data_IF_483807216775
#
_entry.id   IF_483807216775
#
_cell.length_a   1.000
_cell.length_b   1.000
_cell.length_c   1.000
_cell.angle_alpha   90.00
_cell.angle_beta   90.00
_cell.angle_gamma   90.00
#
_symmetry.space_group_name_H-M   'P 1'
#
loop_
_entity.id
_entity.type
_entity.pdbx_description
1 polymer ?
#
# COMPACT_ATOMS: atom_id res chain seq x y z
N UNK A 1 29.34 -12.07 -6.90
CA UNK A 1 28.04 -13.01 -7.27
C UNK A 1 27.13 -12.19 -6.47
N UNK A 2 26.08 -11.89 -7.31
CA UNK A 2 24.35 -11.69 -7.16
C UNK A 2 23.85 -12.61 -6.69
N UNK A 3 23.33 -12.47 -5.18
CA UNK A 3 22.56 -13.00 -4.86
C UNK A 3 20.90 -12.90 -5.21
N UNK A 4 20.65 -13.94 -6.84
CA UNK A 4 19.52 -13.57 -6.85
C UNK A 4 18.58 -13.70 -5.75
N UNK A 5 17.87 -12.44 -5.51
CA UNK A 5 16.44 -12.46 -4.89
C UNK A 5 15.51 -13.07 -5.24
N UNK A 6 15.11 -13.71 -4.17
CA UNK A 6 13.44 -14.88 -4.62
C UNK A 6 12.70 -13.71 -5.00
N UNK A 7 11.70 -14.65 -6.00
CA UNK A 7 10.83 -13.61 -6.55
C UNK A 7 9.61 -13.55 -5.43
N UNK A 8 9.78 -11.93 -5.08
CA UNK A 8 8.43 -11.81 -4.16
C UNK A 8 7.14 -11.81 -4.53
N UNK A 9 6.60 -12.49 -3.50
CA UNK A 9 5.22 -12.62 -3.74
C UNK A 9 4.44 -11.84 -3.41
N UNK A 10 3.22 -11.23 -4.00
CA UNK A 10 2.26 -10.63 -4.01
C UNK A 10 0.91 -10.83 -2.55
N UNK A 11 0.79 -10.02 -2.61
CA UNK A 11 -0.33 -9.95 -1.17
C UNK A 11 -1.64 -8.74 -1.76
N UNK A 12 -2.65 -9.39 -2.34
CA UNK A 12 -3.95 -8.91 -2.78
C UNK A 12 -5.24 -8.81 -1.46
N UNK A 13 -6.23 -7.89 -1.42
CA UNK A 13 -7.20 -7.61 -0.64
C UNK A 13 -8.42 -7.82 -0.89
N UNK A 14 -9.03 -9.33 -0.67
CA UNK A 14 -10.35 -9.24 -1.22
C UNK A 14 -11.53 -8.76 -0.26
N UNK A 15 -12.43 -8.63 -0.71
CA UNK A 15 -14.03 -8.13 0.41
C UNK A 15 -15.19 -8.55 -0.82
N UNK A 16 -16.13 -8.43 -0.12
CA UNK A 16 -17.20 -9.44 -0.44
C UNK A 16 -18.65 -8.68 -0.40
N UNK A 17 -19.35 -8.60 -1.50
CA UNK A 17 -20.71 -8.06 -1.39
C UNK A 17 -20.95 -6.84 -1.41
N UNK A 18 -22.06 -6.25 -2.69
CA UNK A 18 -22.05 -4.85 -3.03
C UNK A 18 -22.98 -4.02 -2.17
N UNK A 19 -23.95 -4.87 -1.03
CA UNK A 19 -24.61 -4.51 0.05
C UNK A 19 -25.06 -4.58 1.12
N UNK A 20 -23.77 -5.45 1.59
CA UNK A 20 -24.06 -5.85 2.67
C UNK A 20 -21.79 -5.26 3.34
N UNK A 21 -21.80 -5.67 4.17
CA UNK A 21 -20.24 -5.37 5.09
C UNK A 21 -19.31 -6.85 5.04
N UNK A 22 -18.26 -6.47 3.98
CA UNK A 22 -17.56 -7.89 3.02
C UNK A 22 -16.65 -8.58 4.57
N UNK A 23 -16.14 -9.42 4.34
CA UNK A 23 -14.70 -10.17 5.39
C UNK A 23 -13.80 -9.74 4.61
N UNK A 24 -12.76 -9.37 5.59
CA UNK A 24 -11.12 -8.74 5.00
C UNK A 24 -10.64 -10.36 4.59
N UNK A 25 -9.94 -10.58 3.46
CA UNK A 25 -9.51 -11.85 3.11
C UNK A 25 -8.22 -11.01 2.53
N UNK A 26 -7.22 -11.69 2.65
CA UNK A 26 -5.33 -11.01 2.38
C UNK A 26 -5.09 -12.30 1.50
N UNK A 27 -4.91 -12.65 0.28
CA UNK A 27 -4.36 -13.14 -0.50
C UNK A 27 -2.92 -13.17 -1.15
N UNK A 28 -1.99 -14.14 -0.57
CA UNK A 28 -0.67 -14.12 -0.79
C UNK A 28 -0.65 -14.72 -2.59
N UNK A 29 0.20 -14.56 -2.96
CA UNK A 29 -0.11 -14.95 -4.42
C UNK A 29 1.47 -14.89 -5.14
N UNK A 30 2.11 -16.20 -5.64
CA UNK A 30 3.36 -15.94 -6.52
C UNK A 30 3.39 -15.02 -7.69
N UNK A 31 4.44 -14.27 -8.36
CA UNK A 31 4.26 -13.61 -9.40
C UNK A 31 4.20 -14.34 -10.58
N UNK A 32 3.71 -15.66 -10.60
CA UNK A 32 3.40 -16.79 -11.58
C UNK A 32 1.54 -16.77 -11.46
N UNK A 33 1.19 -16.33 -10.16
CA UNK A 33 -0.19 -16.45 -10.28
C UNK A 33 -0.74 -17.12 -9.36
N UNK A 34 0.14 -18.35 -8.67
CA UNK A 34 -0.13 -19.80 -7.82
C UNK A 34 -0.67 -18.82 -6.21
N UNK A 35 -1.70 -18.83 -5.61
CA UNK A 35 -1.74 -18.78 -4.44
C UNK A 35 -1.11 -19.65 -3.39
N UNK A 36 -0.60 -19.07 -2.47
CA UNK A 36 0.27 -19.54 -1.56
C UNK A 36 -0.03 -19.53 -0.07
N UNK A 37 -1.28 -18.83 0.33
CA UNK A 37 -2.07 -17.97 1.74
C UNK A 37 -2.57 -17.24 1.40
N UNK A 38 -3.98 -17.94 2.14
CA UNK A 38 -5.19 -16.78 2.86
C UNK A 38 -5.39 -17.01 4.03
N UNK A 39 -5.17 -15.43 4.21
CA UNK A 39 -5.46 -14.84 5.79
C UNK A 39 -6.87 -14.09 6.03
N UNK A 40 -7.53 -14.65 6.60
CA UNK A 40 -9.05 -14.17 6.70
C UNK A 40 -8.71 -13.23 8.07
N UNK A 41 -9.44 -11.98 8.27
CA UNK A 41 -9.46 -10.87 9.47
C UNK A 41 -10.82 -11.57 9.85
N UNK A 42 -10.88 -11.04 11.15
CA UNK A 42 -11.74 -11.48 12.04
C UNK A 42 -13.61 -10.52 11.67
N UNK A 43 -14.37 -11.47 11.61
CA UNK A 43 -15.17 -10.77 10.90
C UNK A 43 -16.76 -11.25 11.81
N UNK A 44 -16.49 -11.81 12.91
CA UNK A 44 -17.74 -11.99 14.01
C UNK A 44 -17.99 -10.79 14.86
N UNK A 45 -18.96 -11.03 15.81
CA UNK A 45 -19.36 -9.64 16.70
C UNK A 45 -18.59 -9.14 17.48
N UNK A 46 -17.52 -10.77 18.12
CA UNK A 46 -16.27 -9.98 18.86
C UNK A 46 -14.97 -9.51 18.22
N UNK A 47 -14.72 -8.05 17.75
CA UNK A 47 -13.53 -7.74 17.64
C UNK A 47 -13.81 -7.66 16.24
N UNK A 48 -14.53 -7.43 15.01
CA UNK A 48 -14.55 -7.73 13.64
C UNK A 48 -13.65 -6.64 13.08
N UNK A 49 -13.46 -7.16 12.17
CA UNK A 49 -12.54 -6.16 11.16
C UNK A 49 -13.18 -6.48 9.50
N UNK A 50 -13.82 -5.61 8.98
CA UNK A 50 -14.55 -5.41 8.05
C UNK A 50 -14.63 -3.95 6.97
N UNK A 51 -15.02 -4.61 5.65
CA UNK A 51 -15.02 -3.31 5.24
C UNK A 51 -16.06 -2.84 4.71
N UNK A 52 -16.52 -1.27 3.87
CA UNK A 52 -17.39 -0.98 2.70
C UNK A 52 -17.36 -2.30 2.05
N UNK A 53 -18.83 -2.75 1.66
CA UNK A 53 -19.27 -3.33 0.04
C UNK A 53 -19.41 -2.29 -0.76
N UNK A 54 -19.72 -1.40 -0.67
CA UNK A 54 -19.90 -0.54 -1.60
C UNK A 54 -19.16 1.14 -1.99
N UNK A 55 -18.08 1.03 -1.22
CA UNK A 55 -17.03 1.89 -1.06
C UNK A 55 -15.58 1.33 -2.26
N UNK A 56 -15.54 1.63 -3.42
CA UNK A 56 -14.87 1.03 -3.94
C UNK A 56 -13.16 1.47 -3.57
N UNK A 57 -13.46 2.84 -2.77
CA UNK A 57 -11.96 3.86 -2.62
C UNK A 57 -11.20 3.81 -1.41
N UNK A 58 -11.65 2.11 -0.29
CA UNK A 58 -11.27 2.53 0.64
C UNK A 58 -10.45 0.42 -0.05
N UNK A 59 -9.84 0.34 2.13
CA UNK A 59 -9.13 -1.19 1.80
C UNK A 59 -8.29 -1.45 0.65
N UNK A 60 -6.98 -0.05 1.25
CA UNK A 60 -5.91 -0.16 0.75
C UNK A 60 -4.53 -0.75 1.47
N UNK A 61 -3.85 -1.53 1.67
CA UNK A 61 -3.61 -2.66 2.18
C UNK A 61 -1.83 -2.17 1.77
N UNK A 62 -0.48 -1.54 2.01
CA UNK A 62 0.54 -1.67 1.91
C UNK A 62 1.48 -2.06 3.01
N UNK A 63 2.92 -2.62 2.38
CA UNK A 63 4.00 -3.10 2.77
C UNK A 63 5.06 -1.82 3.32
N UNK A 64 5.50 -1.90 4.38
CA UNK A 64 7.18 -1.42 4.49
C UNK A 64 7.35 -1.99 6.17
N UNK A 65 8.94 -1.63 6.06
CA UNK A 65 9.35 -2.70 7.23
C UNK A 65 9.14 -3.98 7.59
N UNK A 66 8.67 -4.91 6.99
CA UNK A 66 8.55 -5.98 7.36
C UNK A 66 6.97 -6.61 7.88
N UNK A 67 6.31 -5.33 7.79
CA UNK A 67 4.63 -5.83 8.20
C UNK A 67 3.67 -5.04 6.88
N UNK A 68 2.52 -5.66 6.99
CA UNK A 68 1.67 -5.56 6.20
C UNK A 68 0.39 -4.49 6.86
N UNK A 69 0.22 -3.41 6.16
CA UNK A 69 -0.88 -2.86 7.22
C UNK A 69 -1.93 -2.75 6.61
N UNK A 70 -3.00 -2.90 7.12
CA UNK A 70 -4.87 -3.43 6.70
C UNK A 70 -5.77 -2.79 7.57
N UNK A 71 -6.31 -1.56 6.61
CA UNK A 71 -6.95 -0.67 6.90
C UNK A 71 -8.40 -1.33 7.20
N UNK A 72 -9.29 -0.99 7.78
CA UNK A 72 -10.82 -1.28 7.88
C UNK A 72 -11.93 -1.02 8.69
N UNK A 73 -13.03 -1.49 9.27
CA UNK A 73 -14.09 -1.12 10.18
C UNK A 73 -14.29 -2.29 10.90
N UNK A 74 -14.43 -1.76 12.27
CA UNK A 74 -14.79 -2.47 13.14
C UNK A 74 -16.45 -2.60 13.44
N UNK A 75 -16.76 -3.57 12.53
CA UNK A 75 -18.31 -3.86 12.27
C UNK A 75 -18.63 -4.95 11.88
N UNK A 76 -19.79 -5.46 12.17
CA UNK A 76 -19.79 -6.89 12.32
C UNK A 76 -20.83 -7.09 10.53
N UNK A 77 -20.60 -8.13 9.72
CA UNK A 77 -20.73 -8.53 8.73
C UNK A 77 -22.04 -8.10 8.02
N UNK A 78 -23.01 -7.80 8.97
CA UNK A 78 -24.46 -7.20 8.84
C UNK A 78 -25.17 -5.99 8.99
N UNK A 79 -23.51 -5.71 9.35
CA UNK A 79 -23.39 -3.75 8.98
C UNK A 79 -23.72 -3.00 8.34
N UNK A 80 -25.22 -2.59 7.85
CA UNK A 80 -24.92 -1.54 6.42
C UNK A 80 -24.29 -0.28 6.45
N UNK A 81 -23.42 0.22 5.05
CA UNK A 81 -23.13 1.99 5.58
C UNK A 81 -22.01 2.06 6.53
N UNK A 82 -21.06 1.21 6.41
CA UNK A 82 -20.13 1.21 7.43
C UNK A 82 -19.24 2.09 7.08
N UNK A 83 -19.02 2.83 5.91
CA UNK A 83 -17.83 3.46 5.46
C UNK A 83 -18.16 4.93 6.16
N UNK A 84 -19.33 5.39 6.67
CA UNK A 84 -19.55 6.46 7.44
C UNK A 84 -19.79 6.22 9.07
N UNK A 85 -19.21 4.79 9.61
CA UNK A 85 -18.85 4.95 11.09
C UNK A 85 -17.58 5.49 11.47
N UNK A 86 -17.65 5.91 12.60
CA UNK A 86 -16.45 6.31 12.97
C UNK A 86 -15.09 5.05 14.00
N UNK A 87 -16.08 4.18 13.69
CA UNK A 87 -15.41 2.81 14.43
C UNK A 87 -14.39 2.16 13.35
N UNK A 88 -13.89 2.73 13.09
CA UNK A 88 -12.42 2.34 12.02
C UNK A 88 -11.20 1.68 13.24
N UNK A 89 -10.64 1.04 12.63
CA UNK A 89 -9.62 -0.42 12.73
C UNK A 89 -8.68 -0.35 11.76
N UNK A 90 -7.63 -0.99 12.30
CA UNK A 90 -6.07 -1.17 11.58
C UNK A 90 -5.76 -2.45 12.03
N UNK A 91 -4.87 -3.00 10.88
CA UNK A 91 -4.15 -4.60 11.78
C UNK A 91 -2.98 -4.56 11.10
N UNK A 92 -1.71 -4.73 11.79
CA UNK A 92 -0.44 -4.93 11.02
C UNK A 92 -0.20 -6.85 11.51
N UNK A 93 0.31 -6.92 9.92
CA UNK A 93 0.48 -8.29 9.63
C UNK A 93 1.76 -8.40 9.52
N UNK A 94 2.87 -9.67 10.03
CA UNK A 94 4.04 -9.83 9.98
C UNK A 94 4.24 -10.49 8.98
N UNK A 95 5.18 -11.22 8.43
CA UNK A 95 6.27 -11.74 7.46
C UNK A 95 5.19 -13.09 7.57
N UNK A 96 5.05 -13.30 8.53
CA UNK A 96 3.92 -15.24 8.58
C UNK A 96 2.54 -15.26 8.05
N UNK A 97 1.66 -13.63 8.24
CA UNK A 97 0.49 -13.37 8.53
C UNK A 97 -0.47 -13.28 9.56
N UNK A 98 0.68 -13.68 10.66
CA UNK A 98 0.26 -13.19 11.66
C UNK A 98 -0.21 -11.72 11.99
N UNK A 99 -1.51 -11.35 12.78
CA UNK A 99 -2.10 -10.52 12.91
C UNK A 99 -0.83 -9.82 14.40
N UNK A 100 -0.21 -9.06 14.16
CA UNK A 100 0.72 -8.68 15.67
C UNK A 100 0.43 -7.75 16.37
N UNK A 101 -0.90 -6.54 15.50
CA UNK A 101 -1.21 -5.59 16.66
C UNK A 101 -2.22 -5.13 15.81
N UNK A 102 -3.51 -5.06 16.23
CA UNK A 102 -4.75 -4.36 15.91
C UNK A 102 -5.33 -3.05 16.73
N UNK A 103 -5.38 -2.29 16.25
CA UNK A 103 -5.47 -0.94 16.43
C UNK A 103 -7.14 -0.41 16.00
N UNK A 104 -8.35 -0.04 17.50
CA UNK A 104 -8.96 0.68 17.12
C UNK A 104 -8.84 1.80 17.24
N UNK A 105 -9.86 3.10 16.85
CA UNK A 105 -9.27 4.54 16.76
C UNK A 105 -10.51 4.57 17.22
N UNK A 106 -10.34 5.88 17.88
CA UNK A 106 -10.77 6.46 18.83
C UNK A 106 -12.12 6.41 18.49
N UNK A 107 -13.42 6.49 19.19
CA UNK A 107 -15.24 7.26 18.46
C UNK A 107 -14.96 8.27 18.99
N UNK A 108 -15.51 9.41 19.11
CA UNK A 108 -15.44 10.70 19.42
C UNK A 108 -16.34 10.44 20.80
N UNK A 109 -15.62 11.04 21.53
CA UNK A 109 -16.10 10.65 23.09
C UNK A 109 -15.99 11.90 23.93
N UNK A 110 -16.41 12.31 25.13
CA UNK A 110 -16.24 13.56 26.05
C UNK A 110 -14.16 12.98 26.17
N UNK A 111 -13.88 14.62 26.10
CA UNK A 111 -12.38 14.80 26.71
C UNK A 111 -11.70 13.77 27.10
N UNK A 112 -11.08 13.54 26.72
CA UNK A 112 -10.08 12.51 27.80
C UNK A 112 -9.65 10.96 27.82
N UNK A 113 -10.48 10.04 27.28
CA UNK A 113 -10.56 8.50 26.48
C UNK A 113 -9.33 8.02 25.54
N UNK A 114 -8.63 9.03 24.87
CA UNK A 114 -7.62 8.68 24.31
C UNK A 114 -6.53 9.38 24.10
N UNK A 115 -5.14 9.09 24.74
CA UNK A 115 -4.66 10.36 24.82
C UNK A 115 -4.10 10.61 23.25
N UNK A 116 -3.77 11.84 23.31
CA UNK A 116 -3.09 12.77 22.03
C UNK A 116 -4.29 12.88 21.11
N UNK A 117 -5.42 12.34 21.24
CA UNK A 117 -6.54 13.00 19.86
C UNK A 117 -7.25 14.23 21.23
N UNK A 118 -7.47 15.56 20.21
CA UNK A 118 -8.66 16.55 21.06
C UNK A 118 -9.85 15.74 20.71
N UNK A 119 -10.67 16.19 22.46
CA UNK A 119 -12.01 15.88 22.60
C UNK A 119 -12.28 15.92 21.34
N UNK A 120 -13.84 14.66 21.21
CA UNK A 120 -14.05 14.37 20.44
C UNK A 120 -13.59 14.62 19.12
N UNK A 121 -12.62 14.47 18.18
CA UNK A 121 -12.23 13.62 17.19
C UNK A 121 -11.71 12.74 17.12
N UNK A 122 -12.52 12.04 16.21
CA UNK A 122 -12.27 10.53 15.47
C UNK A 122 -11.18 10.82 13.71
N UNK A 123 -10.18 9.93 13.79
CA UNK A 123 -9.79 10.03 12.43
C UNK A 123 -10.40 10.07 11.36
N UNK A 124 -10.54 10.36 10.24
CA UNK A 124 -11.45 9.96 9.01
C UNK A 124 -13.45 9.97 9.60
N UNK A 125 -13.41 11.08 10.27
CA UNK A 125 -14.89 11.15 10.95
C UNK A 125 -15.97 11.00 9.82
N UNK A 126 -17.18 10.39 9.97
CA UNK A 126 -17.76 10.00 9.14
C UNK A 126 -17.51 9.91 7.53
N UNK A 127 -16.73 9.25 7.47
CA UNK A 127 -16.22 8.82 6.12
C UNK A 127 -14.98 8.00 5.67
N UNK A 128 -14.15 7.65 4.34
CA UNK A 128 -13.80 6.63 4.57
C UNK A 128 -12.29 6.51 5.17
N UNK A 129 -11.84 5.32 5.50
CA UNK A 129 -10.37 5.28 5.90
C UNK A 129 -9.68 4.56 4.68
N UNK A 130 -8.77 5.37 3.86
CA UNK A 130 -8.82 4.30 2.74
C UNK A 130 -7.49 3.51 2.64
N UNK A 131 -5.97 3.73 3.33
CA UNK A 131 -4.89 3.08 2.84
C UNK A 131 -4.07 3.25 4.22
N UNK A 132 -3.44 2.36 4.50
CA UNK A 132 -2.50 2.41 5.66
C UNK A 132 -1.09 1.94 5.54
N UNK A 133 -0.10 2.56 6.17
CA UNK A 133 1.20 1.84 5.65
C UNK A 133 2.29 1.74 7.72
N UNK A 134 2.72 0.80 7.66
CA UNK A 134 3.19 0.50 9.26
C UNK A 134 4.44 1.18 8.94
N UNK A 135 4.95 1.39 10.49
CA UNK A 135 6.69 2.34 9.56
C UNK A 135 7.64 1.08 10.99
N UNK A 136 6.45 0.34 12.00
CA UNK A 136 7.08 -0.58 12.95
C UNK A 136 5.56 -1.63 13.23
N UNK A 137 6.07 -3.08 13.97
CA UNK A 137 5.50 -3.53 14.50
C UNK A 137 3.99 -2.95 15.62
N UNK A 138 4.10 -1.78 15.86
CA UNK A 138 3.00 -1.03 16.27
C UNK A 138 2.67 0.69 16.18
N UNK A 139 3.97 0.72 15.43
CA UNK A 139 3.13 2.41 14.54
C UNK A 139 2.90 2.42 13.28
N UNK A 140 1.84 3.23 12.74
CA UNK A 140 1.46 3.25 11.29
C UNK A 140 1.32 5.14 10.49
N UNK A 141 0.86 5.01 9.37
CA UNK A 141 0.51 6.16 9.07
C UNK A 141 -1.22 5.99 8.50
N UNK A 142 -1.85 6.45 8.67
CA UNK A 142 -3.25 6.20 7.97
C UNK A 142 -3.61 7.46 7.52
N UNK A 143 -4.23 7.63 5.84
CA UNK A 143 -4.64 8.50 5.39
C UNK A 143 -6.55 7.74 4.90
N UNK A 144 -7.23 9.18 4.96
CA UNK A 144 -8.74 9.17 4.18
C UNK A 144 -9.37 10.42 3.82
N UNK A 145 -10.33 10.54 3.99
CA UNK A 145 -11.21 11.49 4.25
C UNK A 145 -12.09 12.02 5.46
N UNK A 146 -13.01 13.07 5.44
CA UNK A 146 -14.07 12.72 6.41
C UNK A 146 -14.86 13.99 6.29
N UNK A 147 -16.28 13.47 6.96
CA UNK A 147 -17.63 14.45 6.52
C UNK A 147 -17.80 15.40 7.42
N UNK A 148 -16.40 15.58 8.11
CA UNK A 148 -16.52 16.49 9.72
C UNK A 148 -16.16 17.67 9.47
N UNK A 149 -16.40 19.18 10.33
CA UNK A 149 -15.46 20.00 10.69
C UNK A 149 -15.45 20.34 11.69
N UNK A 150 -14.43 20.79 12.04
CA UNK A 150 -12.74 20.55 11.73
C UNK A 150 -12.75 19.11 10.71
N UNK A 151 -12.11 19.37 9.43
CA UNK A 151 -11.46 18.04 8.62
C UNK A 151 -10.59 17.25 9.44
N UNK A 152 -10.98 16.12 9.63
CA UNK A 152 -9.97 15.14 10.38
C UNK A 152 -9.76 14.03 9.07
N UNK A 153 -9.98 13.87 7.58
CA UNK A 153 -9.24 13.62 6.97
C UNK A 153 -7.76 13.91 7.03
N UNK A 154 -7.08 13.57 5.51
CA UNK A 154 -5.29 13.45 4.86
C UNK A 154 -5.10 12.58 5.72
N UNK A 155 -3.81 12.47 6.22
CA UNK A 155 -2.90 11.79 7.21
C UNK A 155 -2.84 12.14 8.55
N UNK A 156 -2.94 10.85 8.86
CA UNK A 156 -2.78 10.50 10.44
C UNK A 156 -1.16 9.83 10.81
N UNK A 157 -0.70 9.72 12.19
CA UNK A 157 0.35 9.19 12.65
C UNK A 157 -0.45 8.63 13.79
N UNK A 158 0.34 7.05 14.22
CA UNK A 158 -0.29 6.37 15.15
C UNK A 158 1.27 5.98 15.91
N UNK A 159 1.18 6.53 16.89
CA UNK A 159 2.44 6.05 17.48
C UNK A 159 2.26 5.13 18.67
N UNK A 160 1.72 4.22 18.63
CA UNK A 160 1.31 2.70 19.65
C UNK A 160 0.71 3.03 20.31
N UNK A 161 0.24 4.68 20.47
CA UNK A 161 -0.74 4.72 21.86
C UNK A 161 -1.44 6.07 21.38
N UNK A 162 -1.47 6.83 20.77
CA UNK A 162 -1.77 8.06 20.21
C UNK A 162 -2.02 8.24 18.87
N UNK A 163 -3.28 9.13 18.21
CA UNK A 163 -3.17 9.42 17.05
C UNK A 163 -2.79 10.65 16.63
N UNK A 164 -1.71 11.25 15.77
CA UNK A 164 -1.69 12.69 15.75
C UNK A 164 -1.97 13.04 13.99
N UNK A 165 -2.73 14.14 13.56
CA UNK A 165 -2.98 14.56 12.39
C UNK A 165 -1.57 15.41 11.71
N UNK A 166 -1.15 14.55 10.44
CA UNK A 166 0.32 14.82 10.37
C UNK A 166 0.60 15.78 9.22
N UNK A 167 -1.24 15.97 8.36
CA UNK A 167 -1.16 16.64 6.89
C UNK A 167 -1.91 17.87 7.71
N UNK A 168 -1.75 18.91 7.05
CA UNK A 168 -2.18 20.16 7.45
C UNK A 168 -3.54 20.17 6.07
N UNK A 169 -4.61 21.01 6.99
CA UNK A 169 -6.16 21.21 7.02
C UNK A 169 -6.24 22.41 6.23
N UNK A 170 -5.14 23.34 6.43
CA UNK A 170 -5.15 24.73 5.73
C UNK A 170 -5.73 24.53 4.17
N UNK A 171 -6.57 25.60 3.93
CA UNK A 171 -6.77 25.87 2.27
C UNK A 171 -5.61 25.68 1.23
N UNK A 172 -5.79 24.90 0.21
CA UNK A 172 -5.08 24.55 -0.75
C UNK A 172 -4.29 22.79 -0.48
N UNK A 173 -4.59 22.78 0.57
CA UNK A 173 -4.09 21.40 1.19
C UNK A 173 -4.50 20.05 0.84
N UNK A 174 -4.07 19.11 0.81
CA UNK A 174 -5.27 17.65 0.32
C UNK A 174 -5.90 17.54 1.58
N UNK A 175 -7.11 17.16 1.57
CA UNK A 175 -7.72 16.45 2.93
C UNK A 175 -8.67 14.94 2.14
N UNK A 176 -8.65 14.88 1.10
CA UNK A 176 -9.23 13.68 0.78
C UNK A 176 -8.13 12.69 0.36
N UNK A 177 -7.58 12.11 0.73
CA UNK A 177 -6.29 10.92 0.15
C UNK A 177 -6.61 9.88 -0.10
N UNK A 178 -5.81 9.06 -0.48
CA UNK A 178 -6.56 7.82 -1.22
C UNK A 178 -5.69 6.79 -0.41
N UNK A 179 -4.43 6.57 -1.34
CA UNK A 179 -3.56 5.38 -0.97
C UNK A 179 -2.08 6.39 -0.49
N UNK A 180 -1.38 6.18 0.37
CA UNK A 180 -0.40 6.29 1.28
C UNK A 180 1.03 5.41 1.09
N UNK A 181 2.20 5.82 0.43
CA UNK A 181 3.12 5.22 0.33
C UNK A 181 4.93 5.87 1.44
N UNK A 182 5.80 4.99 1.37
CA UNK A 182 7.19 5.35 2.14
C UNK A 182 8.28 5.51 0.91
N UNK A 183 8.83 6.59 0.28
CA UNK A 183 9.64 5.76 -0.92
C UNK A 183 11.10 6.50 -0.58
N UNK A 184 12.10 6.16 -0.21
CA UNK A 184 12.97 6.83 0.49
C UNK A 184 13.40 7.51 1.90
N UNK A 185 12.81 7.30 2.64
CA UNK A 185 12.46 7.65 4.13
C UNK A 185 11.31 8.97 3.81
N UNK A 186 10.43 9.03 2.69
CA UNK A 186 9.70 10.23 2.71
C UNK A 186 7.97 10.06 2.72
N UNK A 187 6.74 10.31 3.09
CA UNK A 187 5.93 9.97 3.29
C UNK A 187 5.28 10.35 1.96
N UNK A 188 4.41 9.96 1.50
CA UNK A 188 3.97 10.00 0.02
C UNK A 188 1.94 9.52 0.13
N UNK A 189 1.28 10.28 -0.38
CA UNK A 189 -0.07 9.77 -0.73
C UNK A 189 -0.87 10.54 -2.11
N UNK A 190 -1.58 9.85 -2.63
CA UNK A 190 -2.56 10.27 -3.78
C UNK A 190 -3.42 10.76 -3.06
N UNK A 191 -3.73 11.94 -3.66
CA UNK A 191 -5.53 12.79 -3.40
C UNK A 191 -6.16 12.48 -5.27
N UNK A 192 -7.42 13.07 -4.35
CA UNK A 192 -8.51 12.83 -5.71
C UNK A 192 -9.41 14.76 -5.56
N UNK A 193 -8.59 15.19 -4.10
CA UNK A 193 -8.84 16.61 -3.73
C UNK A 193 -9.27 17.47 -5.52
N UNK A 194 -9.87 17.90 -5.36
CA UNK A 194 -9.73 19.24 -6.44
C UNK A 194 -8.90 20.20 -6.36
N UNK A 195 -8.36 20.31 -4.99
CA UNK A 195 -7.11 21.25 -4.69
C UNK A 195 -5.78 21.26 -5.37
N UNK A 196 -5.63 19.51 -5.85
CA UNK A 196 -4.62 19.24 -6.62
C UNK A 196 -4.80 17.60 -6.54
N UNK A 197 -5.14 17.40 -7.59
CA UNK A 197 -4.81 16.00 -8.34
C UNK A 197 -3.95 15.22 -8.19
N UNK A 198 -2.99 14.23 -7.93
CA UNK A 198 -1.85 12.92 -7.87
C UNK A 198 -1.07 12.50 -7.03
N UNK A 199 -0.08 12.95 -6.77
CA UNK A 199 0.91 12.09 -5.82
C UNK A 199 1.40 13.42 -4.94
N UNK A 200 1.57 13.60 -3.48
CA UNK A 200 2.07 14.59 -2.49
C UNK A 200 2.73 13.64 -1.55
N UNK A 201 3.99 14.63 -1.39
CA UNK A 201 4.39 14.66 -0.43
C UNK A 201 4.09 14.94 0.85
N UNK A 202 4.12 14.32 2.27
CA UNK A 202 3.41 14.81 3.34
C UNK A 202 4.87 15.13 4.35
N UNK A 203 4.41 16.41 4.61
CA UNK A 203 5.55 17.02 4.95
C UNK A 203 7.12 16.62 4.60
N UNK A 204 8.17 16.90 5.64
CA UNK A 204 9.39 15.92 5.18
C UNK A 204 9.41 14.86 5.90
N UNK A 205 10.33 13.99 5.28
CA UNK A 205 10.59 12.59 5.45
C UNK A 205 9.43 11.94 6.23
N UNK A 206 9.43 11.80 7.43
CA UNK A 206 8.35 10.61 8.21
C UNK A 206 7.80 11.61 9.67
N UNK A 207 6.78 12.23 9.70
CA UNK A 207 5.75 13.41 10.49
C UNK A 207 5.61 12.35 11.16
N UNK A 208 5.81 13.20 12.57
CA UNK A 208 5.09 12.53 13.89
C UNK A 208 4.49 13.46 14.38
N UNK A 209 4.41 14.59 14.22
CA UNK A 209 3.65 15.56 15.00
C UNK A 209 2.64 16.46 14.46
N UNK A 210 1.79 17.44 14.79
CA UNK A 210 0.59 18.22 14.26
C UNK A 210 0.76 18.75 13.27
N UNK A 211 0.13 18.84 11.93
CA UNK A 211 0.58 19.22 10.57
C UNK A 211 0.47 20.95 10.66
N UNK A 212 0.18 21.38 11.85
CA UNK A 212 0.40 23.26 11.33
C UNK A 212 1.51 23.84 10.62
N UNK A 213 2.78 22.82 10.68
CA UNK A 213 3.87 23.05 10.18
C UNK A 213 4.40 22.21 9.00
N UNK A 214 3.15 20.93 8.97
CA UNK A 214 3.33 19.78 7.98
C UNK A 214 2.61 20.19 6.52
N UNK A 215 3.27 20.82 5.81
CA UNK A 215 2.48 21.37 4.97
C UNK A 215 2.88 20.39 3.37
N UNK A 216 2.24 19.69 2.80
CA UNK A 216 2.20 18.90 1.73
C UNK A 216 2.28 19.65 0.29
N UNK A 217 3.52 18.88 -0.25
CA UNK A 217 3.78 19.20 -1.73
C UNK A 217 3.37 18.33 -2.81
N UNK A 218 2.78 19.31 -3.80
CA UNK A 218 2.63 18.30 -4.95
C UNK A 218 3.81 18.02 -5.88
N UNK A 219 3.76 16.43 -5.69
CA UNK A 219 5.29 15.57 -6.21
C UNK A 219 4.71 15.68 -7.92
N UNK A 220 3.93 14.80 -8.29
CA UNK A 220 3.18 14.79 -8.94
C UNK A 220 2.02 15.28 -9.16
N UNK A 221 1.79 16.29 -10.58
CA UNK A 221 0.36 16.21 -10.71
C UNK A 221 -0.17 15.72 -11.70
N UNK A 222 -1.55 15.10 -11.79
CA UNK A 222 -2.17 14.38 -12.80
C UNK A 222 -3.22 14.87 -13.63
N UNK A 223 -3.94 16.34 -12.98
CA UNK A 223 -4.59 16.62 -13.83
C UNK A 223 -6.12 16.29 -13.67
N UNK A 224 -6.39 14.96 -12.99
CA UNK A 224 -7.47 14.53 -12.47
C UNK A 224 -7.65 14.12 -11.65
N UNK A 225 -8.92 13.95 -11.18
CA UNK A 225 -9.07 12.86 -9.70
C UNK A 225 -8.98 11.24 -9.82
N UNK A 226 -8.93 10.80 -10.34
CA UNK A 226 -8.45 9.17 -10.83
C UNK A 226 -7.17 8.60 -10.12
N UNK A 227 -6.62 9.62 -9.32
CA UNK A 227 -4.86 8.34 -8.79
C UNK A 227 -5.55 7.80 -7.71
N UNK A 228 -4.64 6.60 -7.23
CA UNK A 228 -4.73 5.91 -6.50
C UNK A 228 -3.58 5.26 -6.21
N UNK A 229 -3.20 3.47 -6.34
CA UNK A 229 -2.09 3.36 -6.49
C UNK A 229 -0.81 3.38 -6.92
N UNK A 230 0.21 3.68 -6.34
CA UNK A 230 0.97 4.15 -7.34
C UNK A 230 2.51 3.17 -6.99
N UNK A 231 3.49 3.53 -7.61
CA UNK A 231 4.86 3.19 -7.47
C UNK A 231 6.07 3.92 -7.77
N UNK A 232 6.86 4.29 -7.31
CA UNK A 232 8.33 5.13 -7.82
C UNK A 232 9.13 4.48 -7.39
N UNK A 233 9.91 4.73 -8.24
CA UNK A 233 11.36 4.24 -8.54
C UNK A 233 12.61 5.15 -8.90
N UNK A 234 13.78 4.85 -8.28
CA UNK A 234 15.21 5.60 -9.15
C UNK A 234 16.13 5.01 -9.93
N UNK A 235 15.48 5.24 -10.93
CA UNK A 235 16.29 4.66 -12.05
C UNK A 235 17.75 4.98 -12.27
N UNK A 236 17.84 6.50 -11.35
CA UNK A 236 19.83 7.14 -11.46
C UNK A 236 19.93 7.82 -13.01
N UNK A 237 18.69 8.40 -13.65
CA UNK A 237 19.17 9.21 -14.59
C UNK A 237 18.89 10.32 -14.66
N UNK A 238 18.28 10.70 -13.20
CA UNK A 238 18.19 12.16 -12.33
C UNK A 238 19.16 12.38 -11.16
N UNK A 239 20.13 11.12 -10.95
CA UNK A 239 21.45 11.25 -9.97
C UNK A 239 20.78 10.21 -8.98
N UNK A 240 21.89 9.33 -8.32
CA UNK A 240 21.49 8.36 -7.22
C UNK A 240 20.40 8.88 -6.10
N UNK A 241 19.38 8.22 -6.08
CA UNK A 241 18.27 8.02 -4.83
C UNK A 241 17.13 9.27 -5.26
N UNK A 242 17.19 10.02 -6.75
CA UNK A 242 16.49 10.54 -6.97
C UNK A 242 15.12 9.51 -7.43
N UNK A 243 13.81 9.66 -6.74
CA UNK A 243 12.67 9.38 -7.96
C UNK A 243 12.51 9.87 -8.75
N UNK A 244 12.72 8.92 -10.55
CA UNK A 244 12.42 9.76 -11.53
C UNK A 244 11.73 9.20 -12.23
N UNK A 245 11.02 7.69 -11.77
CA UNK A 245 10.04 6.88 -12.40
C UNK A 245 8.64 6.83 -11.52
N UNK A 246 7.61 6.61 -11.81
CA UNK A 246 6.62 6.53 -11.18
C UNK A 246 5.86 5.88 -12.17
N UNK A 247 4.70 5.00 -11.94
CA UNK A 247 3.91 4.57 -12.15
C UNK A 247 2.38 4.99 -11.65
N UNK A 248 1.10 5.05 -11.84
CA UNK A 248 -0.05 5.94 -11.06
C UNK A 248 -1.01 4.83 -11.78
N UNK A 249 -2.22 4.24 -10.89
CA UNK A 249 -3.26 3.97 -11.15
C UNK A 249 -4.05 4.95 -11.37
N UNK A 250 -5.27 4.63 -12.48
CA UNK A 250 -6.33 5.75 -12.40
C UNK A 250 -7.17 4.62 -12.58
N UNK A 251 -8.31 5.11 -11.54
CA UNK A 251 -9.73 4.21 -11.69
C UNK A 251 -10.82 4.52 -12.93
N UNK A 252 -10.17 5.50 -13.57
CA UNK A 252 -11.32 5.93 -14.97
C UNK A 252 -11.20 4.83 -15.89
N UNK A 253 -12.10 4.61 -16.50
CA UNK A 253 -12.07 3.52 -18.18
C UNK A 253 -11.80 4.53 -19.16
N UNK A 254 -11.50 5.53 -19.12
CA UNK A 254 -11.70 6.58 -20.55
C UNK A 254 -10.02 6.73 -20.99
N UNK A 255 -9.79 6.96 -21.60
CA UNK A 255 -8.68 7.91 -22.07
C UNK A 255 -7.80 8.78 -21.36
N UNK A 256 -6.59 8.62 -21.00
CA UNK A 256 -5.65 8.95 -19.68
C UNK A 256 -5.74 8.25 -18.21
N UNK A 257 -6.70 7.20 -18.44
CA UNK A 257 -7.00 5.99 -17.03
C UNK A 257 -6.27 5.33 -16.97
N UNK A 258 -6.82 4.18 -16.01
CA UNK A 258 -5.65 3.13 -16.71
C UNK A 258 -4.24 3.19 -15.03
N UNK A 259 -3.01 2.61 -15.94
CA UNK A 259 -1.98 2.79 -15.71
C UNK A 259 -1.29 3.86 -16.52
N UNK A 260 -0.75 4.94 -15.96
CA UNK A 260 0.01 5.87 -16.21
C UNK A 260 1.03 5.37 -15.76
N UNK A 261 2.60 6.30 -17.04
CA UNK A 261 3.79 6.29 -17.05
C UNK A 261 4.11 7.22 -16.42
N UNK A 262 4.61 7.57 -15.26
CA UNK A 262 5.29 9.18 -15.36
C UNK A 262 6.74 9.53 -15.25
N UNK A 263 7.57 9.95 -15.96
CA UNK A 263 9.17 10.20 -16.03
C UNK A 263 9.28 11.78 -15.51
N UNK A 264 10.76 11.95 -14.45
CA UNK A 264 11.10 13.43 -14.35
C UNK A 264 12.39 13.75 -15.31
N UNK A 265 12.58 14.82 -15.75
CA UNK A 265 13.66 15.35 -16.05
C UNK A 265 13.99 16.79 -15.65
N UNK A 266 14.71 16.87 -14.94
CA UNK A 266 15.28 18.38 -14.47
C UNK A 266 14.38 18.36 -12.69
N UNK A 267 13.14 19.25 -12.90
CA UNK A 267 12.46 19.06 -11.65
C UNK A 267 10.56 18.96 -11.98
N UNK A 268 10.41 18.36 -13.33
CA UNK A 268 9.19 18.67 -14.27
C UNK A 268 8.87 16.99 -14.15
N UNK A 269 7.80 16.36 -13.71
CA UNK A 269 6.83 15.30 -14.27
C UNK A 269 6.43 15.52 -15.59
N UNK A 270 6.07 14.46 -16.54
CA UNK A 270 5.34 14.26 -17.70
C UNK A 270 4.91 12.75 -17.51
N UNK A 271 3.79 12.55 -18.30
CA UNK A 271 3.18 11.23 -18.46
C UNK A 271 3.62 10.71 -19.44
N UNK A 272 4.18 10.00 -19.91
CA UNK A 272 5.16 9.39 -20.79
C UNK A 272 3.74 8.27 -21.55
N UNK A 273 3.02 7.65 -21.23
CA UNK A 273 1.84 7.31 -21.64
C UNK A 273 0.83 6.90 -20.51
N UNK A 274 -0.44 6.22 -20.88
CA UNK A 274 -1.86 5.85 -20.20
C UNK A 274 -2.12 4.60 -20.81
N UNK A 275 -2.77 3.70 -19.87
CA UNK A 275 -3.11 1.97 -20.39
C UNK A 275 -4.20 1.69 -19.75
N UNK A 276 -5.14 1.67 -20.61
CA UNK A 276 -6.35 0.67 -19.91
C UNK A 276 -6.07 -0.82 -20.14
N UNK A 277 -6.69 -1.45 -19.18
CA UNK A 277 -6.36 -2.72 -18.64
C UNK A 277 -7.66 -3.21 -19.76
N UNK A 278 -7.72 -4.45 -20.96
CA UNK A 278 -8.24 -5.00 -21.85
C UNK A 278 -9.64 -5.72 -21.11
N UNK A 279 -10.83 -6.07 -21.62
CA UNK A 279 -11.73 -6.93 -21.11
C UNK A 279 -11.20 -8.47 -20.32
N UNK A 280 -12.04 -8.75 -19.70
CA UNK A 280 -12.00 -10.44 -19.16
C UNK A 280 -11.60 -11.01 -20.25
N UNK A 281 -10.59 -12.33 -19.99
CA UNK A 281 -10.34 -13.07 -21.07
C UNK A 281 -9.49 -12.48 -22.29
N UNK A 282 -9.15 -11.31 -22.24
CA UNK A 282 -8.19 -10.37 -23.42
C UNK A 282 -6.66 -10.46 -22.17
N UNK A 283 -5.64 -10.16 -23.25
CA UNK A 283 -4.14 -9.35 -22.48
C UNK A 283 -3.65 -8.16 -23.20
N UNK A 284 -4.64 -7.63 -23.62
CA UNK A 284 -4.51 -6.46 -24.30
C UNK A 284 -4.23 -4.82 -23.10
N UNK A 285 -3.13 -4.62 -23.17
CA UNK A 285 -3.48 -2.84 -22.48
C UNK A 285 -3.65 -2.25 -23.76
N UNK A 286 -4.14 -0.88 -23.91
CA UNK A 286 -4.57 0.21 -24.98
C UNK A 286 -4.38 1.44 -24.37
N UNK A 287 -3.95 2.52 -24.96
CA UNK A 287 -4.11 3.62 -25.06
C UNK A 287 -5.43 4.32 -25.70
N UNK A 288 -6.43 5.09 -24.79
CA UNK A 288 -7.83 5.65 -25.52
C UNK A 288 -8.78 5.27 -24.66
N UNK A 289 -9.94 5.06 -25.61
CA UNK A 289 -11.20 4.57 -24.79
C UNK A 289 -11.89 3.19 -25.53
N UNK A 290 -12.23 2.56 -24.82
CA UNK A 290 -12.64 1.13 -25.46
C UNK A 290 -14.09 0.95 -24.73
N UNK A 291 -15.09 0.20 -24.93
CA UNK A 291 -16.35 -0.84 -24.47
C UNK A 291 -15.30 -1.77 -23.49
N UNK A 292 -15.57 -2.57 -22.34
CA UNK A 292 -15.41 -3.45 -21.57
C UNK A 292 -13.46 -3.40 -21.10
N UNK A 293 -13.27 -1.65 -21.41
CA UNK A 293 -11.86 -1.68 -20.48
C UNK A 293 -12.19 -1.44 -19.15
N UNK A 294 -11.18 -1.89 -18.55
CA UNK A 294 -11.03 -1.14 -17.22
C UNK A 294 -9.67 -0.63 -16.60
N UNK A 295 -10.45 0.43 -15.66
CA UNK A 295 -8.90 1.22 -15.15
C UNK A 295 -8.26 0.67 -14.04
N UNK A 296 -7.20 1.22 -13.39
CA UNK A 296 -6.93 0.25 -12.05
C UNK A 296 -6.67 1.09 -11.16
N UNK A 297 -6.71 0.39 -9.69
CA UNK A 297 -6.61 1.28 -8.36
C UNK A 297 -5.69 0.38 -7.62
N UNK A 298 -5.14 -0.51 -7.14
CA UNK A 298 -4.30 -1.54 -6.24
C UNK A 298 -3.20 -1.27 -7.72
N UNK A 299 -2.04 -0.97 -6.91
CA UNK A 299 -0.47 -0.85 -7.85
C UNK A 299 0.58 -1.06 -6.74
N UNK A 300 1.15 -2.12 -7.01
CA UNK A 300 2.94 -2.35 -6.58
C UNK A 300 3.54 -2.42 -7.62
N UNK A 301 4.66 -2.83 -7.33
CA UNK A 301 5.77 -3.14 -8.26
C UNK A 301 7.13 -3.02 -7.77
N UNK A 302 8.15 -3.49 -8.65
CA UNK A 302 9.54 -3.30 -8.43
C UNK A 302 10.21 -3.00 -9.63
N UNK A 303 11.62 -2.44 -9.59
CA UNK A 303 12.76 -2.04 -11.07
C UNK A 303 14.17 -2.89 -10.74
N UNK A 304 13.62 -2.85 -11.78
CA UNK A 304 15.34 -3.67 -12.09
C UNK A 304 16.46 -2.89 -13.32
N UNK A 305 17.42 -2.09 -12.96
CA UNK A 305 18.03 -0.87 -13.87
C UNK A 305 18.39 -1.81 -14.93
N UNK A 306 18.27 -3.26 -15.49
CA UNK A 306 18.61 -4.26 -16.81
C UNK A 306 16.83 -4.28 -17.53
N UNK A 307 16.44 -4.96 -16.53
CA UNK A 307 15.37 -5.62 -16.97
C UNK A 307 14.15 -4.68 -16.98
N UNK A 308 13.97 -3.59 -16.48
CA UNK A 308 12.68 -2.84 -16.25
C UNK A 308 11.69 -2.95 -15.05
N UNK A 309 10.58 -2.16 -15.12
CA UNK A 309 9.63 -2.68 -14.21
C UNK A 309 9.02 -3.35 -14.01
N UNK A 310 9.02 -4.55 -13.01
CA UNK A 310 7.51 -5.06 -13.06
C UNK A 310 6.48 -5.14 -11.81
N UNK A 311 5.33 -4.88 -12.41
CA UNK A 311 3.92 -4.31 -11.78
C UNK A 311 2.50 -5.39 -11.71
N UNK A 312 2.13 -4.86 -10.52
CA UNK A 312 0.97 -5.69 -9.94
C UNK A 312 -0.39 -5.05 -9.74
N UNK A 313 -1.22 -5.01 -10.21
CA UNK A 313 -2.48 -3.84 -10.60
C UNK A 313 -3.85 -4.99 -9.61
N UNK A 314 -4.73 -3.92 -9.31
CA UNK A 314 -5.88 -4.57 -9.48
C UNK A 314 -6.65 -3.69 -10.12
N UNK A 315 -7.72 -4.55 -11.01
CA UNK A 315 -8.55 -3.77 -11.86
C UNK A 315 -10.06 -3.13 -11.34
N UNK A 316 -10.81 -2.07 -12.01
CA UNK A 316 -11.96 -1.90 -11.72
C UNK A 316 -12.99 -2.01 -11.76
N UNK A 317 -13.65 -3.56 -12.43
CA UNK A 317 -14.02 -3.69 -12.24
C UNK A 317 -15.06 -4.36 -10.80
N UNK A 318 -16.59 -4.04 -10.87
CA UNK A 318 -17.02 -4.06 -9.48
C UNK A 318 -17.36 -5.11 -9.09
N UNK A 319 -17.05 -6.06 -9.94
CA UNK A 319 -16.93 -7.86 -9.22
C UNK A 319 -16.18 -8.71 -10.34
N UNK A 320 -15.66 -9.33 -9.76
CA UNK A 320 -14.96 -10.36 -10.29
C UNK A 320 -13.55 -9.65 -11.14
N UNK A 321 -13.44 -8.55 -10.36
CA UNK A 321 -12.03 -7.83 -10.77
C UNK A 321 -10.78 -8.82 -10.66
N UNK A 322 -9.52 -8.01 -11.75
CA UNK A 322 -8.63 -8.93 -11.81
C UNK A 322 -6.92 -8.62 -11.36
N UNK A 323 -6.41 -9.38 -10.26
CA UNK A 323 -4.57 -9.47 -9.98
C UNK A 323 -4.01 -9.15 -11.23
N UNK A 324 -3.49 -8.26 -11.66
CA UNK A 324 -3.11 -8.29 -13.03
C UNK A 324 -1.14 -8.28 -12.64
N UNK A 325 -0.25 -8.78 -13.84
CA UNK A 325 0.85 -8.12 -13.78
C UNK A 325 1.23 -7.47 -15.26
N UNK A 326 2.09 -6.35 -15.03
CA UNK A 326 2.45 -5.99 -16.19
C UNK A 326 3.51 -6.03 -16.28
N UNK A 327 4.32 -5.81 -17.13
CA UNK A 327 6.06 -5.80 -17.50
C UNK A 327 6.52 -4.57 -18.47
N UNK A 328 6.85 -3.55 -17.88
CA UNK A 328 7.62 -2.24 -18.61
C UNK A 328 9.26 -2.51 -18.83
N UNK A 329 9.76 -2.92 -20.07
CA UNK A 329 11.39 -3.17 -20.15
C UNK A 329 11.75 -1.44 -20.11
N UNK A 330 10.76 -0.01 -20.13
CA UNK A 330 11.41 1.27 -20.27
C UNK A 330 11.48 1.50 -21.82
N UNK A 331 11.86 0.63 -22.81
CA UNK A 331 11.90 1.07 -24.14
C UNK A 331 11.03 0.86 -24.89
N UNK A 332 10.06 -0.02 -24.82
CA UNK A 332 8.39 0.21 -25.40
C UNK A 332 7.54 0.48 -24.75
N UNK A 333 6.20 1.05 -25.21
CA UNK A 333 5.20 0.83 -24.17
C UNK A 333 4.22 -0.35 -23.81
N UNK A 334 4.40 -1.25 -23.07
CA UNK A 334 3.70 -2.65 -22.98
C UNK A 334 2.27 -2.80 -23.69
N UNK A 335 2.13 -3.46 -23.88
CA UNK A 335 0.92 -3.94 -24.83
C UNK A 335 -0.49 -4.85 -24.56
N UNK A 336 0.56 -6.15 -23.38
CA UNK A 336 0.09 -7.12 -22.71
C UNK A 336 -0.08 -6.98 -21.29
N UNK A 337 -1.21 -7.94 -20.53
CA UNK A 337 -1.00 -8.01 -19.71
C UNK A 337 -0.74 -9.53 -18.95
N UNK A 338 -0.86 -10.01 -17.91
CA UNK A 338 -0.99 -11.48 -17.32
C UNK A 338 -1.75 -10.92 -16.32
N UNK A 339 -2.82 -12.08 -16.53
CA UNK A 339 -3.95 -12.50 -15.20
C UNK A 339 -3.24 -13.26 -14.62
N UNK A 340 -2.77 -12.76 -12.93
CA UNK A 340 -2.36 -13.72 -11.95
C UNK A 340 -3.74 -14.05 -11.37
N UNK A 341 -4.89 -13.72 -10.75
CA UNK A 341 -6.03 -14.21 -9.97
C UNK A 341 -7.42 -13.18 -10.47
N UNK A 342 -8.64 -14.10 -10.54
CA UNK A 342 -9.69 -13.05 -10.63
C UNK A 342 -10.55 -13.49 -9.37
N UNK A 343 -11.45 -12.59 -9.03
CA UNK A 343 -11.34 -12.21 -7.33
C UNK A 343 -12.92 -13.02 -6.99
N UNK A 344 -13.42 -13.91 -8.34
CA UNK A 344 -14.65 -14.48 -8.13
C UNK A 344 -16.19 -13.29 -8.06
N UNK A 345 -16.48 -14.33 -8.39
CA UNK A 345 -18.33 -13.39 -7.88
C UNK A 345 -18.70 -12.56 -6.79
N UNK A 346 -19.55 -11.81 -6.87
CA UNK A 346 -18.90 -10.82 -5.74
C UNK A 346 -18.49 -11.12 -4.24
N UNK A 347 -17.06 -10.97 -5.09
CA UNK A 347 -15.86 -10.56 -4.83
C UNK A 347 -15.15 -9.24 -5.45
N UNK A 348 -14.10 -8.76 -4.97
CA UNK A 348 -13.70 -7.73 -5.59
C UNK A 348 -12.04 -7.37 -4.46
N UNK A 349 -11.24 -7.35 -5.57
CA UNK A 349 -9.49 -6.97 -4.82
C UNK A 349 -9.72 -5.59 -4.98
N UNK A 350 -8.79 -5.07 -3.60
CA UNK A 350 -8.61 -3.65 -3.06
C UNK A 350 -7.02 -2.99 -3.54
N UNK A 351 -6.73 -3.78 -2.76
CA UNK A 351 -5.58 -2.89 -2.73
C UNK A 351 -3.92 -4.35 -3.31
N UNK A 352 -3.39 -3.85 -3.32
CA UNK A 352 -1.97 -5.13 -3.53
C UNK A 352 -0.70 -4.42 -3.34
N UNK A 353 -0.23 -5.69 -2.46
CA UNK A 353 1.82 -4.47 -1.88
C UNK A 353 2.48 -5.78 -2.32
N UNK A 354 3.65 -5.93 -2.45
CA UNK A 354 4.65 -6.92 -2.20
C UNK A 354 4.04 -7.93 -0.51
N UNK A 355 4.86 -9.16 -1.01
CA UNK A 355 4.28 -9.68 0.38
C UNK A 355 5.72 -8.99 1.49
N UNK A 356 5.91 -8.92 2.68
CA UNK A 356 6.78 -8.62 3.69
C UNK A 356 7.80 -9.73 2.99
N UNK A 357 9.18 -9.46 3.01
CA UNK A 357 10.26 -10.24 3.21
C UNK A 357 10.56 -10.53 5.20
N UNK A 358 10.58 -11.51 5.21
CA UNK A 358 10.81 -12.08 7.03
C UNK A 358 12.63 -11.07 7.09
N UNK A 359 12.60 -10.35 7.41
CA UNK A 359 14.02 -9.98 7.62
C UNK A 359 14.42 -10.83 8.74
N UNK A 360 15.76 -11.66 8.72
CA UNK A 360 15.86 -12.34 9.85
C UNK A 360 16.77 -11.67 10.60
N UNK A 361 15.85 -12.17 12.13
CA UNK A 361 16.63 -11.49 13.54
C UNK A 361 18.06 -10.96 13.76
N UNK A 362 18.19 -9.91 13.87
CA UNK A 362 19.81 -10.13 14.45
C UNK A 362 20.61 -11.22 14.72
N UNK A 363 19.94 -11.70 15.98
CA UNK A 363 20.63 -13.09 16.28
C UNK A 363 20.49 -14.07 15.63
N UNK A 364 19.61 -14.21 14.30
CA UNK A 364 20.18 -15.38 13.39
C UNK A 364 21.48 -15.20 12.86
N UNK A 365 21.74 -14.00 12.51
CA UNK A 365 23.44 -13.49 11.70
C UNK A 365 24.51 -14.00 13.06
N UNK A 366 23.83 -13.65 14.25
CA UNK A 366 24.63 -13.62 15.15
C UNK A 366 25.19 -15.18 15.69
N UNK A 367 23.92 -15.97 15.22
CA UNK A 367 24.35 -17.36 16.02
C UNK A 367 25.15 -18.00 14.58
N UNK A 368 25.03 -17.75 13.37
CA UNK A 368 25.57 -17.85 12.04
C UNK A 368 26.87 -18.09 11.91
N UNK A 369 27.09 -16.57 12.43
CA UNK A 369 28.97 -16.10 12.71
C UNK A 369 29.72 -16.71 13.52
N UNK A 370 28.83 -16.77 14.88
CA UNK A 370 29.70 -17.68 15.52
C UNK A 370 29.27 -19.08 15.56
N UNK A 371 28.89 -19.63 14.91
CA UNK A 371 28.61 -21.14 14.06
C UNK A 371 29.82 -21.11 13.47
N UNK A 372 30.27 -20.02 12.65
CA UNK A 372 31.32 -19.93 11.44
C UNK A 372 32.39 -20.13 12.20
N UNK A 373 32.82 -19.05 13.45
CA UNK A 373 34.29 -18.90 14.07
C UNK A 373 34.40 -20.15 14.69
N UNK A 374 33.43 -20.42 15.65
CA UNK A 374 33.33 -21.75 16.20
C UNK A 374 33.95 -22.83 15.61
N UNK A 375 33.63 -23.22 14.66
CA UNK A 375 34.14 -24.29 13.43
C UNK A 375 35.71 -23.62 13.03
N UNK A 376 36.02 -22.75 12.68
CA UNK A 376 37.15 -22.42 12.32
C UNK A 376 38.30 -22.53 13.46
N UNK A 377 37.82 -22.29 14.71
CA UNK A 377 38.52 -22.47 15.59
C UNK A 377 38.73 -24.05 16.28
N UNK A 378 38.01 -24.87 16.17
CA UNK A 378 37.66 -26.19 15.96
C UNK A 378 39.12 -26.96 15.17
N UNK A 379 39.05 -26.58 13.81
CA UNK A 379 39.71 -26.73 12.68
C UNK A 379 41.40 -26.47 13.07
N UNK A 380 41.78 -25.37 13.52
CA UNK A 380 42.79 -24.87 13.79
C UNK A 380 43.20 -25.33 15.19
N UNK A 381 42.65 -25.79 16.43
CA UNK A 381 42.99 -26.61 17.44
C UNK A 381 43.50 -28.18 16.92
N UNK A 382 42.63 -28.73 15.89
CA UNK A 382 42.81 -30.05 14.75
C UNK A 382 44.12 -29.59 14.85
N UNK A 383 44.45 -28.89 13.94
CA UNK A 383 45.74 -28.60 13.03
C UNK A 383 47.38 -28.82 14.00
N UNK A 384 46.98 -28.31 15.27
CA UNK A 384 48.39 -28.23 16.10
C UNK A 384 48.70 -28.92 17.04
N UNK A 385 47.48 -30.19 17.30
CA UNK A 385 47.41 -30.95 17.99
C UNK A 385 47.94 -32.52 17.11
N UNK A 386 47.96 -32.29 15.62
CA UNK A 386 48.73 -33.28 14.38
C UNK A 386 50.22 -33.26 14.26
N UNK A 387 50.66 -31.60 14.73
CA UNK A 387 51.91 -31.47 14.59
C UNK A 387 53.26 -31.55 15.84
N UNK A 388 52.34 -32.56 16.84
CA UNK A 388 53.28 -32.46 17.71
C UNK A 388 53.63 -33.92 18.19
N UNK A 389 53.62 -34.83 17.33
CA UNK A 389 53.73 -36.32 17.11
C UNK A 389 54.75 -36.45 15.84
N UNK A 390 56.01 -35.93 15.45
CA UNK A 390 56.63 -36.01 14.55
C UNK A 390 58.09 -35.56 15.15
#
# INVERSE_FOLDING_TARGET
MHARESPANQTARQARCASCTPQISILEVTTAGSLTQTIILPSGTSDPQTDSGSASSDGYLNTYGGFVSVPGVNAALTTASVAGLNSKVNSLLDATGSVVTRTLFPVGGPSGTTPGTPAGVSPFSGNNYRSSIATSGTTFYGVGTSSGSPSTGGAWYFNGSAFTQVSSTATGQPTNLRVVEIYNNQLYATSAASTGYGIWSIGSGLPTTAGTGTVATMAINTGTGGAYGFAMFSTGSQGAGVLDLAYIADDRAVAGGGLGKWTLSGTSWSNSWSLLVGASGTSTLQSGTGVGFAGIRGLAGTYDSVLGASLYATTTETSNNRLISIFDTGTTTPSTYTTLQSSGSNFAFRGVDLSPVSVPEPSTFAIAALATLGMAGLIRRRRRAGDSDG
#
